data_IF_495807092328
#
_entry.id   IF_495807092328
#
_cell.length_a   1.000
_cell.length_b   1.000
_cell.length_c   1.000
_cell.angle_alpha   90.00
_cell.angle_beta   90.00
_cell.angle_gamma   90.00
#
_symmetry.space_group_name_H-M   'P 1'
#
loop_
_entity.id
_entity.type
_entity.pdbx_description
1 polymer ?
#
# COMPACT_ATOMS: atom_id res chain seq x y z
N UNK A 1 -24.68 8.97 -53.44
CA UNK A 1 -23.22 9.34 -53.32
C UNK A 1 -23.55 9.25 -51.80
N UNK A 2 -23.35 8.48 -50.31
CA UNK A 2 -23.44 8.54 -49.00
C UNK A 2 -21.59 8.12 -48.63
N UNK A 3 -21.37 9.41 -48.02
CA UNK A 3 -19.89 9.01 -47.47
C UNK A 3 -20.03 8.17 -46.21
N UNK A 4 -19.74 7.23 -45.61
CA UNK A 4 -19.54 7.13 -44.84
C UNK A 4 -18.20 7.11 -43.64
N UNK A 5 -18.72 8.17 -42.38
CA UNK A 5 -17.75 8.58 -41.55
C UNK A 5 -17.24 7.14 -40.56
N UNK A 6 -15.67 7.11 -41.13
CA UNK A 6 -14.73 5.95 -40.49
C UNK A 6 -14.55 7.03 -38.84
N UNK A 7 -15.21 6.61 -37.88
CA UNK A 7 -14.77 6.90 -36.53
C UNK A 7 -13.09 6.26 -36.15
N UNK A 8 -12.45 7.40 -36.16
CA UNK A 8 -10.91 7.65 -35.79
C UNK A 8 -10.99 6.87 -34.20
N UNK A 9 -10.77 5.84 -34.07
CA UNK A 9 -10.35 5.23 -32.48
C UNK A 9 -9.17 6.20 -32.32
N UNK A 10 -9.41 6.58 -31.49
CA UNK A 10 -8.23 7.50 -30.90
C UNK A 10 -7.29 6.33 -30.31
N UNK A 11 -5.97 5.99 -30.63
CA UNK A 11 -4.96 5.52 -29.91
C UNK A 11 -5.09 6.05 -28.00
N UNK A 12 -5.38 4.95 -27.04
CA UNK A 12 -5.35 5.04 -26.12
C UNK A 12 -4.00 5.82 -25.16
N UNK A 13 -4.94 6.92 -24.70
CA UNK A 13 -3.10 7.75 -24.14
C UNK A 13 -2.55 7.16 -23.51
N UNK A 14 -0.59 7.15 -23.79
CA UNK A 14 0.48 6.46 -22.23
C UNK A 14 -0.39 6.43 -20.89
N UNK A 15 -0.31 5.50 -20.08
CA UNK A 15 -0.54 5.32 -18.78
C UNK A 15 0.31 6.06 -18.40
N UNK A 16 -0.26 7.00 -17.22
CA UNK A 16 0.30 7.73 -16.74
C UNK A 16 1.04 7.15 -15.07
N UNK A 17 2.52 7.49 -15.02
CA UNK A 17 3.41 6.86 -14.01
C UNK A 17 2.09 6.77 -12.08
N UNK A 18 1.96 7.78 -12.12
CA UNK A 18 0.78 8.01 -11.06
C UNK A 18 -0.22 7.06 -11.01
N UNK A 19 -0.97 6.69 -12.06
CA UNK A 19 -1.73 6.20 -12.61
C UNK A 19 -1.68 4.43 -11.95
N UNK A 20 -0.94 4.31 -12.42
CA UNK A 20 -0.13 3.11 -12.53
C UNK A 20 0.14 2.74 -11.04
N UNK A 21 0.97 3.60 -10.20
CA UNK A 21 1.28 2.96 -8.96
C UNK A 21 0.02 3.10 -7.84
N UNK A 22 -1.08 4.44 -8.48
CA UNK A 22 -2.00 4.04 -7.81
C UNK A 22 -3.02 2.82 -7.90
N UNK A 23 -2.89 2.00 -9.38
CA UNK A 23 -3.52 0.86 -9.61
C UNK A 23 -2.99 -0.47 -8.61
N UNK A 24 -1.61 -0.38 -9.01
CA UNK A 24 -0.75 -1.31 -8.45
C UNK A 24 -0.84 -1.08 -6.70
N UNK A 25 -1.09 0.18 -5.92
CA UNK A 25 -0.79 0.10 -4.68
C UNK A 25 -2.96 -0.81 -4.58
N UNK A 26 -3.76 -0.13 -5.00
CA UNK A 26 -5.22 -0.67 -4.61
C UNK A 26 -4.80 -2.25 -5.04
N UNK A 27 -4.25 -2.49 -5.59
CA UNK A 27 -4.25 -4.35 -6.42
C UNK A 27 -3.58 -4.89 -5.10
N UNK A 28 -2.42 -4.22 -4.55
CA UNK A 28 -1.59 -5.08 -3.60
C UNK A 28 -2.23 -4.97 -2.10
N UNK A 29 -3.20 -3.86 -2.02
CA UNK A 29 -4.21 -3.56 -0.85
C UNK A 29 -5.05 -4.67 -1.13
N UNK A 30 -5.93 -5.05 -1.97
CA UNK A 30 -7.15 -5.98 -1.96
C UNK A 30 -6.44 -7.11 -1.52
N UNK A 31 -5.38 -7.28 -2.33
CA UNK A 31 -4.66 -8.95 -2.08
C UNK A 31 -4.20 -9.14 -0.32
N UNK A 32 -4.00 -8.16 -0.07
CA UNK A 32 -3.20 -8.67 1.28
C UNK A 32 -4.38 -8.42 2.31
N UNK A 33 -5.32 -7.22 2.32
CA UNK A 33 -6.54 -7.49 2.94
C UNK A 33 -7.47 -8.58 3.17
N UNK A 34 -7.12 -9.48 1.69
CA UNK A 34 -7.69 -10.77 1.39
C UNK A 34 -7.10 -11.88 2.24
N UNK A 35 -5.45 -12.05 2.54
CA UNK A 35 -4.88 -12.67 2.95
C UNK A 35 -4.63 -12.58 4.41
N UNK A 36 -5.01 -10.79 4.94
CA UNK A 36 -4.85 -11.12 6.35
C UNK A 36 -5.95 -10.69 7.16
N UNK A 37 -7.58 -11.32 6.48
CA UNK A 37 -8.59 -11.45 6.66
C UNK A 37 -9.28 -10.61 6.98
N UNK A 38 -8.84 -8.90 6.70
CA UNK A 38 -9.38 -7.53 6.94
C UNK A 38 -10.43 -7.24 5.96
N UNK A 39 -10.99 -7.94 5.55
CA UNK A 39 -12.70 -7.72 4.74
C UNK A 39 -13.14 -6.99 5.72
N UNK A 40 -13.44 -6.95 6.93
CA UNK A 40 -14.24 -6.35 7.60
C UNK A 40 -14.04 -4.76 7.81
N UNK A 41 -12.96 -4.62 7.59
CA UNK A 41 -12.42 -2.79 7.52
C UNK A 41 -12.64 -2.34 6.04
N UNK A 42 -12.92 -0.86 6.26
CA UNK A 42 -13.08 -0.19 4.98
C UNK A 42 -11.09 0.53 4.79
N UNK A 43 -10.60 -0.08 4.30
CA UNK A 43 -9.40 0.55 4.15
C UNK A 43 -8.56 1.47 3.02
N UNK A 44 -8.60 3.04 2.95
CA UNK A 44 -8.14 3.32 2.08
C UNK A 44 -6.42 3.18 1.72
N UNK A 45 -5.59 3.81 0.52
CA UNK A 45 -4.11 4.16 0.93
C UNK A 45 -4.00 5.18 -0.03
N UNK A 46 -3.36 6.30 0.26
CA UNK A 46 -2.93 7.40 -0.35
C UNK A 46 -1.52 7.65 -0.23
N UNK A 47 -1.20 8.07 -1.39
CA UNK A 47 0.06 8.93 -1.78
C UNK A 47 0.55 10.04 -0.94
N UNK A 48 1.94 10.45 0.09
CA UNK A 48 1.84 11.65 0.30
C UNK A 48 3.06 11.66 -0.03
N UNK A 49 3.84 13.20 -0.14
CA UNK A 49 4.79 13.67 0.42
C UNK A 49 5.83 13.30 1.59
N UNK A 50 7.01 12.64 1.56
CA UNK A 50 7.85 13.03 2.39
C UNK A 50 7.66 13.43 4.02
N UNK A 51 7.48 14.72 3.35
CA UNK A 51 7.29 16.19 4.42
C UNK A 51 6.23 15.78 5.42
N UNK A 52 4.95 15.07 5.16
CA UNK A 52 3.74 14.72 5.48
C UNK A 52 3.95 13.41 6.73
N UNK A 53 5.41 12.42 6.35
CA UNK A 53 5.34 11.46 6.97
C UNK A 53 6.44 11.56 8.29
N UNK A 54 6.23 10.98 9.22
CA UNK A 54 7.28 10.57 10.32
C UNK A 54 8.47 10.58 9.69
N UNK A 55 9.52 11.06 10.68
CA UNK A 55 11.04 11.04 10.35
C UNK A 55 11.34 9.18 10.35
N UNK A 56 12.12 9.59 9.15
CA UNK A 56 12.40 7.89 9.25
C UNK A 56 11.25 6.61 8.79
N UNK A 57 10.16 7.63 8.56
CA UNK A 57 8.96 6.36 8.00
C UNK A 57 8.55 6.45 6.50
N UNK A 58 8.29 5.42 5.98
CA UNK A 58 8.14 5.20 4.20
C UNK A 58 6.51 4.91 4.14
N UNK A 59 5.75 4.68 5.34
CA UNK A 59 4.38 4.97 5.80
C UNK A 59 3.89 4.92 6.82
N UNK A 60 2.68 5.50 7.26
CA UNK A 60 2.27 4.89 8.51
C UNK A 60 0.26 4.84 8.41
N UNK A 61 -0.43 4.14 9.19
CA UNK A 61 -1.72 4.04 9.17
C UNK A 61 -2.09 4.43 10.32
N UNK A 62 -3.59 5.66 9.43
CA UNK A 62 -4.40 5.87 11.14
C UNK A 62 -6.05 5.08 11.09
N UNK A 63 -6.31 4.31 12.14
CA UNK A 63 -7.34 3.61 11.96
C UNK A 63 -8.15 4.18 13.14
N UNK A 64 -9.86 3.57 12.80
CA UNK A 64 -11.17 3.77 13.88
C UNK A 64 -11.29 2.40 14.30
N UNK A 65 -11.42 2.41 15.62
CA UNK A 65 -11.54 1.05 15.89
C UNK A 65 -13.55 0.88 15.97
N UNK A 66 -14.10 1.81 15.79
CA UNK A 66 -14.97 2.07 16.00
C UNK A 66 -15.90 1.85 14.70
N UNK A 67 -15.66 2.29 13.98
CA UNK A 67 -15.99 2.67 12.29
C UNK A 67 -15.46 1.75 11.48
N UNK A 68 -14.24 0.91 12.32
CA UNK A 68 -13.40 0.36 11.33
C UNK A 68 -12.87 0.47 10.13
N UNK A 69 -12.40 1.97 10.30
CA UNK A 69 -12.01 2.47 9.17
C UNK A 69 -10.41 2.55 9.36
N UNK A 70 -9.47 2.58 8.04
CA UNK A 70 -8.22 3.18 7.62
C UNK A 70 -7.67 3.92 6.61
N UNK A 71 -6.79 4.33 6.99
CA UNK A 71 -6.21 5.51 5.97
C UNK A 71 -4.77 5.07 6.05
N UNK A 72 -4.26 4.36 5.08
CA UNK A 72 -3.07 4.29 5.08
C UNK A 72 -2.30 5.10 4.21
N UNK A 73 -1.08 5.98 4.88
CA UNK A 73 -0.50 6.69 3.65
C UNK A 73 1.03 6.28 3.57
N UNK A 74 1.24 6.20 1.95
CA UNK A 74 2.54 5.36 1.49
C UNK A 74 3.27 6.86 1.33
N UNK A 75 4.91 6.97 1.05
CA UNK A 75 5.58 7.80 0.77
C UNK A 75 4.98 8.04 -1.11
N UNK A 76 5.44 8.75 -1.57
CA UNK A 76 5.46 9.64 -3.07
C UNK A 76 6.53 8.77 -3.71
N UNK A 77 6.43 7.98 -4.64
CA UNK A 77 7.72 7.34 -5.63
C UNK A 77 8.93 8.39 -5.68
N UNK A 78 8.22 9.85 -6.00
CA UNK A 78 9.75 10.81 -6.24
C UNK A 78 10.59 10.95 -5.19
N UNK A 79 9.68 10.59 -4.33
CA UNK A 79 10.75 10.63 -3.05
C UNK A 79 11.78 9.73 -2.32
N UNK A 80 11.89 8.32 -3.33
CA UNK A 80 12.32 6.97 -3.68
C UNK A 80 13.85 7.35 -4.45
N UNK A 81 15.00 7.40 -3.78
CA UNK A 81 16.22 7.61 -4.15
C UNK A 81 16.47 6.00 -5.14
N UNK A 82 15.32 5.64 -5.86
CA UNK A 82 15.66 4.44 -6.13
C UNK A 82 14.77 4.04 -7.57
N UNK A 83 15.16 2.99 -8.53
CA UNK A 83 13.99 2.58 -9.90
C UNK A 83 13.04 2.40 -9.35
N UNK A 84 11.93 2.81 -10.62
CA UNK A 84 10.70 2.45 -10.28
C UNK A 84 10.21 0.93 -10.63
N UNK A 85 10.87 -0.18 -10.49
CA UNK A 85 11.05 -1.42 -10.11
C UNK A 85 10.79 -1.52 -8.61
N UNK A 86 11.72 -1.46 -8.27
CA UNK A 86 12.24 -0.85 -6.29
C UNK A 86 11.08 -0.26 -5.41
N UNK A 87 10.56 0.79 -6.06
CA UNK A 87 9.85 1.76 -5.67
C UNK A 87 8.34 0.67 -5.47
N UNK A 88 7.89 -0.29 -6.79
CA UNK A 88 6.67 -1.05 -6.13
C UNK A 88 6.90 -2.16 -5.33
N UNK A 89 8.11 -2.77 -5.22
CA UNK A 89 8.57 -3.72 -4.19
C UNK A 89 8.40 -3.00 -3.09
N UNK A 90 8.90 -1.91 -2.39
CA UNK A 90 8.84 -0.69 -1.49
C UNK A 90 7.78 -0.28 -0.50
N UNK A 91 6.49 -0.30 -1.80
CA UNK A 91 5.37 0.66 -1.97
C UNK A 91 4.44 -0.60 -1.17
N UNK A 92 4.59 -1.84 -1.92
CA UNK A 92 3.91 -3.49 -1.24
C UNK A 92 4.33 -3.69 0.09
N UNK A 93 5.79 -3.75 0.10
CA UNK A 93 6.13 -3.61 1.75
C UNK A 93 5.70 -2.93 2.54
N UNK A 94 5.26 -1.35 2.37
CA UNK A 94 5.09 -0.60 3.18
C UNK A 94 3.37 -0.52 3.57
N UNK A 95 2.78 -1.49 2.48
CA UNK A 95 1.26 -1.58 2.64
C UNK A 95 1.00 -2.71 3.66
N UNK A 96 1.80 -3.65 3.55
CA UNK A 96 1.56 -5.22 3.96
C UNK A 96 2.54 -4.74 5.70
N UNK A 97 3.17 -3.95 5.73
CA UNK A 97 3.74 -3.42 7.27
C UNK A 97 2.64 -2.80 8.13
N UNK A 98 1.60 -1.76 7.46
CA UNK A 98 0.98 -0.74 7.65
C UNK A 98 -0.18 -1.69 8.16
N UNK A 99 -0.98 -2.44 7.22
CA UNK A 99 -2.19 -4.06 7.47
C UNK A 99 -1.57 -5.01 8.67
N UNK A 100 -0.39 -4.99 8.83
CA UNK A 100 -0.28 -5.71 9.90
C UNK A 100 -0.57 -5.04 11.05
N UNK A 101 0.55 -3.72 11.30
CA UNK A 101 -0.31 -2.80 12.59
C UNK A 101 -1.69 -2.62 12.79
N UNK A 102 -2.33 -2.28 11.67
CA UNK A 102 -3.88 -3.13 11.35
C UNK A 102 -4.53 -3.75 12.71
N UNK A 103 -3.90 -5.04 12.17
CA UNK A 103 -4.56 -6.55 12.74
C UNK A 103 -4.04 -6.50 14.27
N UNK A 104 -2.79 -5.30 14.48
CA UNK A 104 -2.67 -6.25 16.06
C UNK A 104 -3.24 -4.56 16.81
N UNK A 105 -4.11 -3.64 16.22
CA UNK A 105 -4.65 -2.90 17.22
C UNK A 105 -5.90 -2.69 17.64
N UNK A 106 -5.83 -4.22 18.02
CA UNK A 106 -7.23 -5.00 18.65
C UNK A 106 -6.42 -5.03 20.23
N UNK A 107 -4.99 -5.24 20.15
CA UNK A 107 -4.71 -5.43 21.16
C UNK A 107 -4.16 -4.29 22.38
N UNK A 108 -4.09 -4.46 23.51
CA UNK A 108 -3.48 -3.39 24.42
C UNK A 108 -2.00 -2.40 23.44
N UNK A 109 -1.49 -1.38 23.40
CA UNK A 109 -0.83 -0.76 23.19
C UNK A 109 -0.01 -0.31 24.72
N UNK A 110 1.16 -0.80 24.24
CA UNK A 110 2.47 -0.82 25.85
C UNK A 110 3.33 0.56 24.58
N UNK A 111 3.84 1.31 25.12
CA UNK A 111 4.87 2.20 24.06
C UNK A 111 6.06 1.47 24.97
N UNK A 112 6.15 0.86 25.92
CA UNK A 112 7.18 0.32 26.72
C UNK A 112 7.79 -0.84 25.46
N UNK A 113 6.57 -1.40 25.08
CA UNK A 113 6.95 -2.15 23.40
C UNK A 113 7.13 -2.07 22.60
N UNK A 114 7.10 -0.80 22.14
CA UNK A 114 6.93 0.15 21.03
C UNK A 114 7.88 -0.73 19.83
N UNK A 115 9.16 -0.64 20.57
CA UNK A 115 10.24 -1.14 19.64
C UNK A 115 10.37 -2.42 19.42
N UNK A 116 9.44 -3.85 19.92
CA UNK A 116 9.35 -4.95 19.86
C UNK A 116 8.58 -4.98 19.21
N UNK A 117 7.05 -4.61 19.39
CA UNK A 117 6.42 -4.70 18.09
C UNK A 117 6.82 -4.54 16.94
N UNK A 118 7.52 -3.19 16.40
CA UNK A 118 7.97 -2.80 15.07
C UNK A 118 8.90 -4.06 14.48
N UNK A 119 9.85 -4.86 15.77
CA UNK A 119 10.63 -5.48 15.26
C UNK A 119 9.99 -7.25 14.89
N UNK A 120 8.81 -7.16 15.35
CA UNK A 120 7.73 -8.59 15.33
C UNK A 120 7.21 -8.08 13.89
N UNK A 121 5.99 -6.67 13.92
CA UNK A 121 5.78 -6.23 12.24
C UNK A 121 6.93 -6.58 11.10
N UNK A 122 8.37 -5.89 11.28
CA UNK A 122 9.31 -6.46 9.99
C UNK A 122 9.58 -7.69 9.66
N UNK A 123 9.51 -8.62 10.44
CA UNK A 123 9.77 -10.33 10.54
C UNK A 123 8.70 -10.55 9.75
N UNK A 124 7.15 -10.37 10.43
CA UNK A 124 6.18 -10.54 9.81
C UNK A 124 6.02 -10.15 8.31
N UNK A 125 5.88 -9.42 8.11
CA UNK A 125 6.30 -8.61 6.82
C UNK A 125 7.21 -9.49 5.63
N UNK A 126 8.58 -9.58 6.37
CA UNK A 126 9.50 -10.13 5.69
C UNK A 126 9.17 -11.59 5.05
N UNK A 127 8.68 -12.52 6.22
CA UNK A 127 8.38 -13.59 6.19
C UNK A 127 7.10 -13.76 4.91
N UNK A 128 6.31 -12.80 5.23
CA UNK A 128 5.22 -13.07 4.39
C UNK A 128 5.35 -12.33 2.59
N UNK A 129 6.18 -11.80 2.96
CA UNK A 129 6.74 -11.25 2.05
C UNK A 129 7.55 -12.63 0.76
N UNK A 130 8.41 -13.29 1.45
CA UNK A 130 9.21 -14.24 1.26
C UNK A 130 8.50 -15.74 0.48
N UNK A 131 7.55 -15.73 1.23
CA UNK A 131 6.33 -16.69 1.11
C UNK A 131 5.68 -16.41 -0.05
N UNK A 132 5.24 -15.48 -0.75
CA UNK A 132 4.62 -15.09 -1.23
C UNK A 132 5.44 -14.93 -2.99
N UNK A 133 6.57 -14.59 -2.88
CA UNK A 133 7.64 -14.16 -4.26
C UNK A 133 7.55 -16.50 -3.94
N UNK A 134 7.74 -17.33 -2.99
CA UNK A 134 8.32 -18.23 -3.30
C UNK A 134 6.79 -19.48 -3.92
N UNK A 135 5.41 -19.06 -3.71
CA UNK A 135 4.58 -19.69 -4.53
C UNK A 135 4.32 -18.90 -6.05
N UNK A 136 5.22 -18.20 -6.21
CA UNK A 136 4.90 -17.95 -7.91
C UNK A 136 5.60 -18.82 -8.58
#
# INVERSE_FOLDING_TARGET
MLAGSSAIVEPASPVDKPSLISAFMQQKLALWQKRLRLQDWKIQVKVVRKSELKPKTLGNVHWDLTTKSAVIRAMHFDDYARDFTEVLEELEVTIVHELIHLHLASLPRNEASRSAEEQAVNTIVEALISLDRNKK
#
